data_IF_762847154150
#
_entry.id   IF_762847154150
#
_cell.length_a   1.000
_cell.length_b   1.000
_cell.length_c   1.000
_cell.angle_alpha   90.00
_cell.angle_beta   90.00
_cell.angle_gamma   90.00
#
_symmetry.space_group_name_H-M   'P 1'
#
loop_
_entity.id
_entity.type
_entity.pdbx_description
1 polymer ?
#
# COMPACT_ATOMS: atom_id res chain seq x y z
N UNK A 1 1.99 -1.72 -20.58
CA UNK A 1 1.31 -3.06 -20.53
C UNK A 1 1.55 -3.92 -19.51
N UNK A 2 0.69 -4.22 -18.19
CA UNK A 2 0.90 -5.11 -17.52
C UNK A 2 1.42 -6.34 -17.99
N UNK A 3 2.48 -7.02 -17.60
CA UNK A 3 3.04 -8.28 -18.02
C UNK A 3 2.07 -9.74 -17.30
N UNK A 4 1.12 -10.13 -18.24
CA UNK A 4 0.44 -11.00 -18.58
C UNK A 4 0.78 -12.54 -18.14
N UNK A 5 2.17 -12.31 -17.40
CA UNK A 5 3.07 -13.84 -17.26
C UNK A 5 1.84 -14.05 -15.94
N UNK A 6 1.20 -13.24 -14.95
CA UNK A 6 0.99 -14.11 -13.78
C UNK A 6 -0.43 -13.64 -13.25
N UNK A 7 -1.31 -15.24 -13.05
CA UNK A 7 -2.50 -14.82 -12.80
C UNK A 7 -2.83 -14.98 -11.29
N UNK A 8 -3.25 -13.89 -10.69
CA UNK A 8 -3.31 -13.75 -9.21
C UNK A 8 -4.93 -14.04 -8.96
N UNK A 9 -5.43 -14.29 -7.68
CA UNK A 9 -7.05 -14.51 -7.21
C UNK A 9 -7.06 -13.30 -6.69
N UNK A 10 -7.73 -12.60 -7.11
CA UNK A 10 -8.33 -11.47 -6.49
C UNK A 10 -8.66 -11.47 -5.03
N UNK A 11 -8.39 -10.36 -3.94
CA UNK A 11 -8.98 -10.33 -2.86
C UNK A 11 -10.52 -10.20 -2.52
N UNK A 12 -11.11 -11.02 -1.37
CA UNK A 12 -12.64 -10.99 -1.31
C UNK A 12 -12.50 -9.42 -0.42
N UNK A 13 -11.77 -8.84 0.54
CA UNK A 13 -11.96 -7.89 0.91
C UNK A 13 -11.08 -6.57 0.75
N UNK A 14 -10.80 -5.96 1.78
CA UNK A 14 -9.69 -4.59 2.17
C UNK A 14 -8.69 -5.59 2.73
N UNK A 15 -9.32 -6.09 3.69
CA UNK A 15 -8.02 -6.82 4.87
C UNK A 15 -7.70 -7.79 4.66
N UNK A 16 -7.95 -8.82 3.77
CA UNK A 16 -7.58 -9.73 2.95
C UNK A 16 -6.27 -9.18 2.26
N UNK A 17 -6.57 -7.92 1.53
CA UNK A 17 -5.54 -7.79 0.41
C UNK A 17 -4.29 -6.70 1.31
N UNK A 18 -4.73 -6.22 2.27
CA UNK A 18 -3.84 -5.96 3.24
C UNK A 18 -3.28 -6.39 4.27
N UNK A 19 -3.75 -7.79 4.53
CA UNK A 19 -2.88 -9.05 5.23
C UNK A 19 -2.17 -9.91 4.22
N UNK A 20 -2.81 -9.98 2.98
CA UNK A 20 -1.42 -10.52 1.74
C UNK A 20 -0.48 -9.76 1.37
N UNK A 21 -1.09 -8.21 1.63
CA UNK A 21 0.11 -7.25 0.84
C UNK A 21 1.29 -7.09 2.29
N UNK A 22 0.61 -7.53 3.46
CA UNK A 22 2.02 -7.45 4.29
C UNK A 22 2.93 -8.54 4.65
N UNK A 23 1.85 -9.48 4.92
CA UNK A 23 3.01 -11.19 4.08
C UNK A 23 3.91 -11.14 2.71
N UNK A 24 3.24 -10.42 1.63
CA UNK A 24 4.47 -10.65 0.88
C UNK A 24 5.47 -9.40 0.94
N UNK A 25 5.30 -8.47 1.71
CA UNK A 25 6.30 -7.38 2.29
C UNK A 25 7.44 -7.95 2.75
N UNK A 26 7.10 -9.20 3.96
CA UNK A 26 7.78 -9.92 4.98
C UNK A 26 8.79 -11.04 4.05
N UNK A 27 7.97 -11.86 3.11
CA UNK A 27 8.81 -13.00 2.50
C UNK A 27 9.79 -12.59 1.37
N UNK A 28 9.48 -11.08 0.93
CA UNK A 28 10.34 -10.13 -0.47
C UNK A 28 11.56 -9.96 0.51
N UNK A 29 11.41 -9.29 1.21
CA UNK A 29 12.43 -9.00 2.34
C UNK A 29 13.27 -10.07 2.90
N UNK A 30 12.83 -11.22 3.17
CA UNK A 30 13.31 -12.90 3.43
C UNK A 30 14.04 -12.75 2.84
N UNK A 31 13.64 -12.63 1.32
CA UNK A 31 14.70 -13.61 0.09
C UNK A 31 15.59 -12.81 -0.55
N UNK A 32 15.69 -11.31 -0.06
CA UNK A 32 16.33 -10.05 -0.43
C UNK A 32 17.60 -10.09 0.25
N UNK A 33 16.70 -10.32 1.95
CA UNK A 33 18.01 -10.63 2.95
C UNK A 33 18.76 -12.19 2.30
N UNK A 34 18.65 -12.80 2.53
CA UNK A 34 18.99 -14.22 1.81
C UNK A 34 19.73 -13.95 0.56
N UNK A 35 19.26 -12.89 -0.40
CA UNK A 35 20.03 -12.91 -1.69
C UNK A 35 21.26 -12.16 -1.08
N UNK A 36 21.21 -10.99 -0.31
CA UNK A 36 22.44 -10.83 0.01
C UNK A 36 23.80 -11.53 0.06
N UNK A 37 23.35 -12.32 1.58
CA UNK A 37 24.59 -13.08 1.80
C UNK A 37 25.36 -14.50 0.59
N UNK A 38 26.53 -13.73 0.64
CA UNK A 38 27.26 -14.87 -0.66
C UNK A 38 28.12 -15.86 -0.05
N UNK A 39 27.99 -16.35 1.38
CA UNK A 39 28.08 -17.30 1.91
C UNK A 39 26.80 -18.32 2.20
N UNK A 40 25.76 -18.17 1.67
CA UNK A 40 24.56 -19.61 1.51
C UNK A 40 24.88 -20.73 2.44
N UNK A 41 24.31 -21.30 3.05
CA UNK A 41 24.98 -22.84 3.61
C UNK A 41 23.53 -23.46 3.68
N UNK A 42 23.92 -24.75 3.81
CA UNK A 42 23.15 -25.67 3.25
C UNK A 42 21.92 -26.02 4.20
N UNK A 43 20.51 -26.24 3.94
CA UNK A 43 19.99 -26.07 5.14
C UNK A 43 20.34 -27.78 5.57
N UNK A 44 20.24 -27.97 7.15
CA UNK A 44 20.59 -29.28 7.50
C UNK A 44 22.03 -29.43 7.89
N UNK A 45 23.54 -29.45 7.12
CA UNK A 45 24.70 -29.53 7.34
C UNK A 45 25.28 -28.40 7.91
N UNK A 46 24.75 -27.32 7.39
CA UNK A 46 25.41 -26.20 7.76
C UNK A 46 26.66 -25.55 7.34
N UNK A 47 26.97 -26.83 6.13
CA UNK A 47 27.57 -26.21 5.25
C UNK A 47 27.91 -25.25 4.07
N UNK A 48 28.72 -24.46 3.50
CA UNK A 48 28.93 -23.62 2.71
C UNK A 48 28.48 -24.71 1.20
N UNK A 49 27.19 -23.60 0.98
CA UNK A 49 26.77 -24.64 -0.67
C UNK A 49 27.77 -24.16 -1.43
N UNK A 50 27.94 -25.44 -2.62
CA UNK A 50 28.90 -24.95 -3.23
C UNK A 50 28.30 -24.77 -4.44
N UNK A 51 28.96 -24.12 -5.31
CA UNK A 51 28.78 -22.90 -6.63
C UNK A 51 27.93 -23.05 -7.55
N UNK A 52 27.78 -24.69 -7.99
CA UNK A 52 26.50 -24.82 -8.85
C UNK A 52 25.13 -24.68 -8.13
N UNK A 53 25.15 -25.45 -6.97
CA UNK A 53 23.92 -25.46 -5.99
C UNK A 53 23.24 -24.08 -5.73
N UNK A 54 24.88 -23.17 -5.35
CA UNK A 54 24.16 -21.84 -5.04
C UNK A 54 23.75 -21.48 -6.20
N UNK A 55 23.94 -21.46 -7.45
CA UNK A 55 23.70 -20.50 -8.52
C UNK A 55 22.41 -21.04 -8.86
N UNK A 56 21.98 -22.30 -9.07
CA UNK A 56 20.48 -23.16 -8.68
C UNK A 56 19.65 -22.11 -7.75
N UNK A 57 20.24 -22.44 -6.53
CA UNK A 57 19.26 -21.44 -5.70
C UNK A 57 19.18 -20.53 -6.19
N UNK A 58 20.31 -19.47 -6.26
CA UNK A 58 20.00 -18.21 -6.38
C UNK A 58 19.19 -17.68 -7.67
N UNK A 59 19.03 -18.62 -8.66
CA UNK A 59 18.06 -18.48 -9.76
C UNK A 59 16.53 -18.60 -9.45
N UNK A 60 16.41 -19.53 -8.38
CA UNK A 60 14.62 -19.94 -8.07
C UNK A 60 14.37 -18.93 -7.36
N UNK A 61 15.21 -18.25 -6.13
CA UNK A 61 15.21 -17.01 -4.90
C UNK A 61 14.73 -16.06 -6.06
N UNK A 62 15.33 -15.54 -7.04
CA UNK A 62 15.15 -14.17 -7.93
C UNK A 62 13.75 -14.87 -8.81
N UNK A 63 13.62 -15.59 -9.06
CA UNK A 63 12.18 -16.09 -9.91
C UNK A 63 11.17 -15.89 -9.06
N UNK A 64 10.91 -16.59 -7.91
CA UNK A 64 10.01 -16.67 -6.84
C UNK A 64 9.94 -14.54 -6.46
N UNK A 65 10.93 -13.98 -6.35
CA UNK A 65 11.40 -12.72 -5.57
C UNK A 65 10.35 -12.47 -6.74
N UNK A 66 10.72 -12.07 -8.29
CA UNK A 66 9.60 -11.84 -9.11
C UNK A 66 8.12 -11.98 -9.34
N UNK A 67 8.11 -13.20 -8.63
CA UNK A 67 6.51 -13.65 -8.77
C UNK A 67 5.63 -12.69 -7.74
N UNK A 68 6.56 -12.59 -6.46
CA UNK A 68 5.73 -12.06 -4.98
C UNK A 68 6.04 -10.36 -5.38
N UNK A 69 7.15 -9.90 -6.16
CA UNK A 69 6.56 -8.55 -6.35
C UNK A 69 6.10 -8.12 -6.96
N UNK A 70 5.34 -9.07 -8.52
CA UNK A 70 4.37 -9.11 -9.33
C UNK A 70 3.09 -9.04 -8.62
N UNK A 71 3.08 -9.90 -7.60
CA UNK A 71 1.64 -10.02 -6.53
C UNK A 71 1.24 -8.95 -6.10
N UNK A 72 2.59 -8.54 -4.94
CA UNK A 72 2.06 -6.67 -4.45
C UNK A 72 1.93 -5.48 -5.40
N UNK A 73 2.42 -5.78 -6.47
CA UNK A 73 1.91 -4.72 -7.69
C UNK A 73 0.50 -4.79 -7.65
N UNK A 74 -0.12 -6.35 -8.37
CA UNK A 74 -1.31 -6.40 -8.38
C UNK A 74 -2.45 -5.72 -7.50
N UNK A 75 -1.84 -6.33 -5.87
CA UNK A 75 -2.47 -5.77 -4.62
C UNK A 75 -2.63 -4.49 -4.71
N UNK A 76 -1.33 -3.74 -4.82
CA UNK A 76 -1.81 -2.13 -4.36
C UNK A 76 -2.70 -1.43 -5.44
N UNK A 77 -2.46 -2.15 -6.79
CA UNK A 77 -3.56 -1.55 -7.75
C UNK A 77 -4.75 -2.19 -7.61
N UNK A 78 -4.96 -3.18 -6.99
CA UNK A 78 -6.38 -3.52 -6.67
C UNK A 78 -6.75 -3.07 -5.55
N UNK A 79 -6.13 -2.24 -4.42
CA UNK A 79 -6.93 -1.27 -3.33
C UNK A 79 -7.04 -0.34 -3.75
N UNK A 80 -6.18 0.36 -4.72
CA UNK A 80 -6.17 2.17 -5.12
C UNK A 80 -7.66 1.81 -5.89
N UNK A 81 -7.92 0.45 -6.91
CA UNK A 81 -9.26 0.75 -7.30
C UNK A 81 -10.22 0.73 -6.71
N UNK A 82 -10.40 -0.51 -5.66
CA UNK A 82 -11.46 -0.40 -4.56
C UNK A 82 -11.30 0.52 -3.79
N UNK A 83 -10.48 1.38 -3.24
CA UNK A 83 -10.63 2.79 -2.30
C UNK A 83 -11.38 3.66 -3.05
N UNK A 84 -11.14 4.03 -4.90
CA UNK A 84 -12.01 5.00 -5.87
C UNK A 84 -13.32 4.26 -5.70
N UNK A 85 -13.74 3.23 -5.65
CA UNK A 85 -15.09 2.39 -5.96
C UNK A 85 -15.14 2.89 -4.77
N UNK A 86 -15.08 2.81 -3.52
CA UNK A 86 -15.88 2.56 -2.18
C UNK A 86 -15.85 4.31 -2.23
N UNK A 87 -14.79 5.42 -1.88
CA UNK A 87 -15.17 6.58 -2.01
C UNK A 87 -16.31 7.21 -3.01
N UNK A 88 -16.11 6.76 -4.31
CA UNK A 88 -17.44 6.92 -5.42
C UNK A 88 -18.81 6.32 -4.87
N UNK A 89 -18.70 5.38 -4.27
CA UNK A 89 -20.46 4.92 -4.00
C UNK A 89 -20.52 5.73 -2.75
N UNK A 90 -19.51 5.94 -1.60
CA UNK A 90 -19.67 6.87 -0.52
C UNK A 90 -20.58 8.12 -0.77
N UNK A 91 -19.70 8.92 -1.78
CA UNK A 91 -20.36 10.14 -2.93
C UNK A 91 -21.66 9.81 -3.32
N UNK A 92 -21.73 8.89 -4.04
CA UNK A 92 -23.18 8.77 -4.72
C UNK A 92 -24.08 8.54 -3.46
N UNK A 93 -24.06 7.99 -2.24
CA UNK A 93 -24.94 7.58 -1.15
C UNK A 93 -25.09 9.13 -0.10
N UNK A 94 -24.21 9.96 -0.54
CA UNK A 94 -24.33 11.13 -0.13
C UNK A 94 -24.62 12.07 -1.13
N UNK A 95 -24.62 12.00 -2.41
CA UNK A 95 -25.17 12.36 -3.88
C UNK A 95 -26.84 13.20 -3.54
N UNK A 96 -26.96 14.27 -3.23
CA UNK A 96 -28.76 14.19 -2.95
C UNK A 96 -28.61 14.86 -1.46
N UNK A 97 -27.63 14.76 -0.33
CA UNK A 97 -27.50 15.22 0.71
C UNK A 97 -26.81 16.89 0.94
N UNK A 98 -27.76 17.83 1.06
CA UNK A 98 -26.78 19.28 0.73
C UNK A 98 -25.85 19.83 1.68
N UNK A 99 -25.69 19.13 2.95
CA UNK A 99 -24.55 19.29 4.08
C UNK A 99 -23.38 18.83 3.54
N UNK A 100 -23.38 17.81 2.92
CA UNK A 100 -22.02 17.09 2.37
C UNK A 100 -21.50 18.55 0.98
N UNK A 101 -22.44 18.90 -0.05
CA UNK A 101 -21.81 19.44 -0.82
C UNK A 101 -21.09 21.31 -0.16
N UNK A 102 -21.66 21.53 1.75
CA UNK A 102 -21.42 22.34 2.09
C UNK A 102 -20.05 22.07 2.80
N UNK A 103 -20.02 20.65 3.50
CA UNK A 103 -18.65 20.54 4.22
C UNK A 103 -17.57 20.37 3.39
N UNK A 104 -17.54 19.66 2.14
CA UNK A 104 -16.78 19.65 0.89
C UNK A 104 -15.85 20.83 0.45
N UNK A 105 -17.25 21.62 -0.05
CA UNK A 105 -16.40 23.21 -0.16
C UNK A 105 -16.15 24.05 1.17
N UNK A 106 -16.27 23.74 2.39
CA UNK A 106 -15.81 24.22 3.65
C UNK A 106 -14.36 23.40 3.37
N UNK A 107 -14.49 22.41 3.15
CA UNK A 107 -12.55 21.30 3.08
C UNK A 107 -12.05 22.14 2.21
N UNK A 108 -12.06 22.61 0.94
CA UNK A 108 -11.64 23.22 -0.44
C UNK A 108 -11.06 24.44 -0.01
N UNK A 109 -11.90 25.23 0.62
CA UNK A 109 -11.90 26.72 0.86
C UNK A 109 -10.53 26.47 2.06
N UNK A 110 -10.23 25.54 3.15
CA UNK A 110 -9.62 25.80 4.01
C UNK A 110 -8.14 24.94 3.56
N UNK A 111 -8.33 23.81 2.97
CA UNK A 111 -7.44 23.82 2.00
C UNK A 111 -6.77 24.34 1.62
N UNK A 112 -7.54 25.21 0.48
CA UNK A 112 -6.60 26.41 -0.07
C UNK A 112 -6.38 27.44 0.53
N UNK A 113 -6.88 27.76 1.69
CA UNK A 113 -6.42 28.62 2.38
C UNK A 113 -4.97 28.50 3.22
N UNK A 114 -5.19 26.63 3.69
CA UNK A 114 -3.56 26.41 4.39
C UNK A 114 -2.51 26.52 3.32
N UNK A 115 -3.09 26.50 1.97
CA UNK A 115 -1.79 26.13 1.02
C UNK A 115 -1.39 27.71 0.15
N UNK A 116 -2.10 28.59 0.54
CA UNK A 116 -2.55 30.07 -0.52
C UNK A 116 -1.35 30.49 1.05
N UNK A 117 -1.84 30.30 2.64
CA UNK A 117 -1.14 31.22 3.85
C UNK A 117 -0.69 30.71 4.31
N UNK A 118 1.10 29.74 3.68
CA UNK A 118 2.08 29.13 4.09
C UNK A 118 2.61 30.20 5.35
N UNK A 119 2.27 30.69 5.67
CA UNK A 119 2.62 31.38 6.54
C UNK A 119 2.12 31.86 8.25
N UNK A 120 1.50 31.20 8.19
CA UNK A 120 0.39 31.42 9.37
C UNK A 120 0.61 30.41 10.30
N UNK A 121 1.71 31.19 10.97
CA UNK A 121 1.81 31.23 12.32
C UNK A 121 0.65 31.53 13.57
N UNK A 122 -0.38 31.69 12.76
CA UNK A 122 -1.60 31.91 13.55
C UNK A 122 -2.90 30.86 13.52
N UNK A 123 -2.69 29.76 13.60
CA UNK A 123 -3.56 28.83 13.87
C UNK A 123 -3.55 27.90 15.44
N UNK A 124 -4.95 28.16 16.40
CA UNK A 124 -4.99 28.13 17.49
C UNK A 124 -4.77 26.38 17.40
N UNK A 125 -4.23 25.76 18.61
CA UNK A 125 -4.28 24.13 18.73
C UNK A 125 -5.09 23.55 18.21
N UNK A 126 -6.47 24.40 18.86
CA UNK A 126 -7.92 24.19 18.55
C UNK A 126 -8.19 23.64 17.29
N UNK A 127 -7.55 24.54 16.43
CA UNK A 127 -8.28 24.74 15.15
C UNK A 127 -7.59 23.54 13.98
N UNK A 128 -5.86 23.77 14.55
CA UNK A 128 -5.25 22.33 13.68
C UNK A 128 -5.84 20.74 14.67
N UNK A 129 -6.22 20.62 16.09
CA UNK A 129 -6.96 19.46 16.26
C UNK A 129 -8.01 19.31 15.53
N UNK A 130 -9.07 20.37 15.42
CA UNK A 130 -10.10 20.16 14.15
C UNK A 130 -10.41 19.76 13.06
N UNK A 131 -9.06 20.07 12.14
CA UNK A 131 -8.58 19.92 10.93
C UNK A 131 -8.27 18.53 10.61
N UNK A 132 -7.23 17.95 11.96
CA UNK A 132 -7.05 16.52 12.11
C UNK A 132 -7.90 15.47 12.31
N UNK A 133 -8.79 16.11 13.56
CA UNK A 133 -9.96 15.05 13.16
C UNK A 133 -10.94 15.24 12.66
N UNK A 134 -11.05 16.01 11.58
CA UNK A 134 -12.26 15.80 9.76
C UNK A 134 -11.29 15.07 9.69
N UNK A 135 -10.09 15.24 9.00
CA UNK A 135 -9.25 14.52 8.26
C UNK A 135 -9.13 13.17 8.45
N UNK A 136 -9.08 12.86 9.50
CA UNK A 136 -9.41 11.33 10.29
C UNK A 136 -10.37 11.02 10.03
N UNK A 137 -11.50 11.48 10.06
CA UNK A 137 -13.19 11.11 9.84
C UNK A 137 -13.28 10.76 8.59
N UNK A 138 -12.66 11.61 7.80
CA UNK A 138 -12.77 11.37 5.97
C UNK A 138 -11.60 10.30 5.76
N UNK A 139 -10.67 9.87 6.43
CA UNK A 139 -9.86 8.94 5.84
C UNK A 139 -10.79 7.50 6.45
N UNK A 140 -10.99 7.21 7.32
CA UNK A 140 -12.43 6.63 7.99
C UNK A 140 -13.37 5.43 7.17
N UNK A 141 -14.09 6.63 6.36
CA UNK A 141 -15.02 6.61 6.03
C UNK A 141 -14.77 6.08 4.03
#
# INVERSE_FOLDING_TARGET
MPSTRYHFAEPESLEEAESRLGVLVDETQDIESQLSNPHKTEPGTGERMSDESYRAWKYQANRALAIKRAEQRFLKRWLRVYHVFRRRRALEALDGDPTLGLLNGLYLIVKRWVRTNANVSGLTTSEKEYLEMVQHHLDEI
#
